data_IF_456596153549
#
_entry.id   IF_456596153549
#
_cell.length_a   1.000
_cell.length_b   1.000
_cell.length_c   1.000
_cell.angle_alpha   90.00
_cell.angle_beta   90.00
_cell.angle_gamma   90.00
#
_symmetry.space_group_name_H-M   'P 1'
#
loop_
_entity.id
_entity.type
_entity.pdbx_description
1 polymer ?
#
# COMPACT_ATOMS: atom_id res chain seq x y z
N UNK A 1 7.39 -20.96 29.28
CA UNK A 1 7.37 -20.82 27.86
C UNK A 1 8.15 -19.09 27.58
N UNK A 2 9.22 -19.41 26.63
CA UNK A 2 9.35 -18.02 26.54
C UNK A 2 8.58 -17.18 25.78
N UNK A 3 8.51 -15.85 25.92
CA UNK A 3 7.43 -14.97 25.08
C UNK A 3 8.39 -14.91 23.62
N UNK A 4 7.78 -14.62 22.41
CA UNK A 4 7.93 -14.74 20.87
C UNK A 4 9.05 -13.20 20.85
N UNK A 5 8.55 -12.26 21.39
CA UNK A 5 9.55 -10.84 21.49
C UNK A 5 10.98 -11.39 22.72
N UNK A 6 10.98 -12.01 23.68
CA UNK A 6 12.31 -12.50 23.83
C UNK A 6 13.30 -13.07 23.26
N UNK A 7 12.65 -14.17 22.79
CA UNK A 7 13.39 -15.25 21.68
C UNK A 7 14.01 -14.51 20.22
N UNK A 8 12.94 -13.20 19.88
CA UNK A 8 13.50 -12.68 18.80
C UNK A 8 15.20 -11.13 19.28
N UNK A 9 14.70 -10.80 20.41
CA UNK A 9 15.75 -9.79 21.15
C UNK A 9 17.37 -10.58 21.34
N UNK A 10 16.65 -12.26 21.74
CA UNK A 10 17.80 -12.56 21.75
C UNK A 10 18.84 -13.03 20.51
N UNK A 11 17.79 -13.16 19.67
CA UNK A 11 18.36 -13.66 18.46
C UNK A 11 18.99 -12.24 17.49
N UNK A 12 18.99 -11.16 18.01
CA UNK A 12 19.55 -9.90 17.81
C UNK A 12 20.86 -10.26 18.33
N UNK A 13 20.69 -9.90 19.41
CA UNK A 13 21.71 -9.80 20.33
C UNK A 13 22.91 -10.95 20.44
N UNK A 14 23.00 -12.15 19.93
CA UNK A 14 23.62 -13.18 19.45
C UNK A 14 24.43 -12.56 18.09
N UNK A 15 23.55 -12.13 17.70
CA UNK A 15 23.78 -11.28 16.14
C UNK A 15 24.95 -9.83 15.95
N UNK A 16 25.13 -9.58 17.26
CA UNK A 16 25.40 -8.66 17.52
C UNK A 16 24.96 -7.30 16.65
N UNK A 17 23.59 -7.49 16.00
CA UNK A 17 22.90 -6.68 15.41
C UNK A 17 22.07 -5.35 16.26
N UNK A 18 22.22 -4.20 16.31
CA UNK A 18 21.89 -2.90 16.68
C UNK A 18 20.34 -2.84 16.17
N UNK A 19 19.31 -2.07 17.02
CA UNK A 19 18.28 -1.68 16.49
C UNK A 19 18.36 -1.04 15.45
N UNK A 20 19.45 -0.19 15.81
CA UNK A 20 19.75 1.34 14.73
C UNK A 20 20.21 0.61 13.48
N UNK A 21 20.99 -0.40 13.55
CA UNK A 21 21.23 -0.99 12.21
C UNK A 21 20.26 -1.74 11.30
N UNK A 22 19.07 -2.44 11.82
CA UNK A 22 17.89 -2.61 11.25
C UNK A 22 16.83 -1.84 10.80
N UNK A 23 17.14 -0.95 11.84
CA UNK A 23 15.77 0.54 11.07
C UNK A 23 16.48 1.03 10.12
N UNK A 24 17.98 1.36 10.02
CA UNK A 24 18.93 1.83 8.56
C UNK A 24 18.55 0.66 7.14
N UNK A 25 18.50 -0.41 7.37
CA UNK A 25 17.93 -1.58 6.29
C UNK A 25 16.41 -1.26 6.10
N UNK A 26 15.69 -1.69 7.20
CA UNK A 26 14.39 -1.90 6.79
C UNK A 26 13.37 -0.57 6.53
N UNK A 27 13.83 0.75 6.80
CA UNK A 27 13.25 2.00 6.96
C UNK A 27 11.58 2.10 8.29
N UNK A 28 12.16 0.75 9.06
CA UNK A 28 11.07 1.05 10.14
C UNK A 28 11.46 1.97 11.51
N UNK A 29 10.50 2.31 12.15
CA UNK A 29 11.02 3.25 13.15
C UNK A 29 11.90 2.32 14.48
N UNK A 30 12.90 2.82 14.95
CA UNK A 30 12.92 2.51 16.25
C UNK A 30 12.37 2.50 17.20
N UNK A 31 11.07 3.09 17.41
CA UNK A 31 10.08 3.10 18.30
C UNK A 31 9.42 1.73 18.06
N UNK A 32 8.97 1.13 16.94
CA UNK A 32 8.33 0.15 16.30
C UNK A 32 8.96 -1.29 16.83
N UNK A 33 10.48 -1.14 16.46
CA UNK A 33 11.34 -2.11 16.57
C UNK A 33 11.58 -2.52 18.74
N UNK A 34 11.76 -1.58 19.33
CA UNK A 34 11.52 -1.66 20.29
C UNK A 34 10.06 -2.15 21.06
N UNK A 35 8.97 -1.75 20.73
CA UNK A 35 7.98 -2.35 20.92
C UNK A 35 7.79 -3.68 20.37
N UNK A 36 8.35 -3.83 19.40
CA UNK A 36 8.36 -5.52 19.04
C UNK A 36 8.80 -6.37 19.88
N UNK A 37 10.04 -5.51 20.52
CA UNK A 37 11.21 -6.44 21.75
C UNK A 37 10.05 -6.71 22.89
N UNK A 38 9.31 -5.36 23.45
CA UNK A 38 9.44 -5.15 24.48
C UNK A 38 7.77 -6.20 24.77
N UNK A 39 6.73 -6.60 23.00
CA UNK A 39 6.04 -7.67 23.20
C UNK A 39 4.44 -6.14 23.12
N UNK A 40 4.82 -4.70 23.12
CA UNK A 40 4.10 -4.05 22.99
C UNK A 40 3.55 -3.89 21.26
N UNK A 41 2.23 -5.00 21.51
CA UNK A 41 1.84 -4.84 20.06
C UNK A 41 0.83 -3.59 19.52
N UNK A 42 0.17 -3.17 20.71
CA UNK A 42 -0.82 -2.03 20.77
C UNK A 42 0.35 -0.77 19.94
N UNK A 43 1.01 -0.59 20.46
CA UNK A 43 2.03 0.29 20.17
C UNK A 43 2.78 -0.26 18.29
N UNK A 44 2.88 -0.81 17.74
CA UNK A 44 2.82 -1.18 16.60
C UNK A 44 1.88 -0.79 15.50
N UNK A 45 2.11 0.03 14.24
CA UNK A 45 1.32 -0.08 13.53
C UNK A 45 0.51 -1.27 13.53
N UNK A 46 -0.99 -1.29 13.27
CA UNK A 46 -1.94 -1.78 12.57
C UNK A 46 -2.00 -2.54 11.31
N UNK A 47 -2.98 -4.08 11.53
CA UNK A 47 -2.90 -4.52 10.32
C UNK A 47 -1.39 -5.04 9.37
N UNK A 48 -1.74 -5.18 8.37
CA UNK A 48 -0.62 -5.95 7.79
C UNK A 48 0.90 -4.99 7.65
N UNK A 49 0.85 -3.84 8.32
CA UNK A 49 2.10 -3.19 8.63
C UNK A 49 3.34 -3.48 9.75
N UNK A 50 1.76 -4.09 10.75
CA UNK A 50 2.19 -4.79 11.57
C UNK A 50 3.35 -6.61 11.30
N UNK A 51 2.48 -7.48 10.25
CA UNK A 51 3.22 -8.10 10.06
C UNK A 51 4.15 -7.88 8.49
N UNK A 52 4.10 -6.86 8.13
CA UNK A 52 5.55 -6.56 7.08
C UNK A 52 6.86 -5.85 8.49
N UNK A 53 6.72 -5.08 9.11
CA UNK A 53 7.38 -4.83 10.07
C UNK A 53 8.21 -6.41 10.72
N UNK A 54 6.86 -6.67 11.51
CA UNK A 54 8.32 -8.66 11.92
C UNK A 54 8.39 -9.03 11.17
N UNK A 55 8.37 -9.18 9.51
CA UNK A 55 8.93 -9.57 8.64
C UNK A 55 10.14 -9.38 8.39
N UNK A 56 9.84 -7.97 7.96
CA UNK A 56 11.06 -7.38 7.40
C UNK A 56 12.68 -7.38 8.44
N UNK A 57 11.91 -7.44 10.35
CA UNK A 57 12.96 -7.31 11.09
C UNK A 57 13.69 -9.20 11.31
N UNK A 58 13.17 -10.11 10.45
CA UNK A 58 13.10 -11.51 10.89
C UNK A 58 14.55 -11.83 9.75
N UNK A 59 14.21 -10.52 8.70
CA UNK A 59 14.74 -11.03 7.25
C UNK A 59 16.39 -10.37 7.45
N UNK A 60 16.23 -9.26 8.43
CA UNK A 60 17.51 -8.11 8.38
C UNK A 60 18.49 -9.02 9.39
N UNK A 61 17.85 -10.00 10.07
CA UNK A 61 18.18 -11.30 11.31
C UNK A 61 19.12 -12.25 10.27
N UNK A 62 18.87 -12.47 8.99
CA UNK A 62 18.83 -13.54 8.55
C UNK A 62 18.22 -15.13 9.03
N UNK A 63 17.27 -14.48 10.07
CA UNK A 63 16.30 -15.72 10.24
C UNK A 63 15.35 -16.50 9.09
N UNK A 64 14.69 -18.22 9.73
CA UNK A 64 14.28 -18.18 8.90
C UNK A 64 12.84 -17.68 8.83
N UNK A 65 12.38 -17.11 7.63
CA UNK A 65 10.89 -16.55 8.01
C UNK A 65 9.32 -17.44 8.36
N UNK A 66 9.43 -18.33 7.63
CA UNK A 66 8.41 -18.99 7.60
C UNK A 66 7.97 -19.73 9.29
N UNK A 67 9.19 -20.04 9.69
CA UNK A 67 8.78 -20.54 11.25
C UNK A 67 8.78 -19.44 12.50
N UNK A 68 9.38 -18.19 12.44
CA UNK A 68 9.64 -16.91 13.20
C UNK A 68 7.86 -16.30 12.82
N UNK A 69 7.11 -16.23 11.51
CA UNK A 69 6.22 -15.45 11.74
C UNK A 69 5.14 -16.42 11.83
N UNK A 70 5.58 -17.91 11.78
CA UNK A 70 4.09 -18.85 12.62
C UNK A 70 4.06 -18.85 13.82
N UNK A 71 5.28 -18.26 14.53
CA UNK A 71 5.45 -17.79 15.75
C UNK A 71 5.06 -16.61 16.56
N UNK A 72 5.08 -15.89 15.62
CA UNK A 72 4.48 -14.40 15.41
C UNK A 72 2.85 -14.30 15.69
N UNK A 73 2.41 -15.03 14.86
CA UNK A 73 0.85 -15.40 14.23
C UNK A 73 0.13 -16.00 15.85
N UNK A 74 0.76 -16.87 16.31
CA UNK A 74 0.92 -17.49 17.86
C UNK A 74 0.57 -16.65 18.73
N UNK A 75 1.49 -15.76 18.67
CA UNK A 75 2.01 -15.20 19.98
C UNK A 75 0.71 -13.85 19.57
N UNK A 76 0.46 -13.45 18.84
CA UNK A 76 -0.69 -12.33 18.54
C UNK A 76 -2.20 -13.27 18.73
N UNK A 77 -2.14 -14.36 18.98
CA UNK A 77 -3.60 -14.86 19.05
C UNK A 77 -3.51 -14.81 20.47
N UNK A 78 -2.64 -15.26 21.57
CA UNK A 78 -2.48 -15.62 22.71
C UNK A 78 -2.78 -13.77 23.16
N UNK A 79 -2.20 -12.84 22.49
CA UNK A 79 -2.40 -11.79 23.05
C UNK A 79 -3.61 -10.77 22.88
N UNK A 80 -4.26 -10.91 21.79
CA UNK A 80 -5.67 -11.24 21.57
C UNK A 80 -5.83 -9.77 20.64
N UNK A 81 -4.22 -9.52 20.05
CA UNK A 81 -4.39 -8.42 19.35
C UNK A 81 -4.92 -8.89 17.47
N UNK A 82 -5.38 -9.83 17.67
CA UNK A 82 -5.50 -9.80 16.34
C UNK A 82 -6.57 -9.36 16.22
N UNK A 83 -7.85 -9.48 16.75
CA UNK A 83 -9.19 -8.75 16.34
C UNK A 83 -9.54 -7.35 16.06
N UNK A 84 -7.82 -6.33 16.74
CA UNK A 84 -7.91 -5.16 16.00
C UNK A 84 -7.23 -4.67 14.71
N UNK A 85 -6.67 -5.90 14.44
CA UNK A 85 -5.78 -6.31 13.09
C UNK A 85 -7.04 -6.31 11.95
N UNK A 86 -8.16 -6.88 12.14
CA UNK A 86 -9.54 -6.98 10.73
C UNK A 86 -10.23 -6.23 11.19
N UNK A 87 -10.60 -5.18 12.18
CA UNK A 87 -11.63 -3.92 11.94
C UNK A 87 -10.24 -2.93 11.17
N UNK A 88 -9.38 -2.68 11.34
CA UNK A 88 -8.26 -1.54 10.59
C UNK A 88 -8.13 -2.11 8.93
N UNK A 89 -8.06 -3.25 9.15
CA UNK A 89 -7.74 -4.13 7.62
C UNK A 89 -9.19 -3.37 6.53
N UNK A 90 -10.58 -3.76 7.23
CA UNK A 90 -11.89 -3.42 6.49
C UNK A 90 -11.75 -2.13 6.34
N UNK A 91 -11.65 -0.74 7.22
CA UNK A 91 -11.30 0.47 7.45
C UNK A 91 -10.58 1.31 5.97
N UNK A 92 -9.45 0.55 6.01
CA UNK A 92 -8.06 0.61 5.11
C UNK A 92 -8.40 0.17 3.44
N UNK A 93 -8.65 -0.63 3.23
CA UNK A 93 -9.32 -1.51 2.13
C UNK A 93 -10.27 -0.77 1.68
N UNK A 94 -11.43 0.13 2.49
CA UNK A 94 -12.72 0.47 1.87
C UNK A 94 -12.10 2.16 1.60
N UNK A 95 -11.46 2.65 2.48
CA UNK A 95 -10.59 4.41 2.11
C UNK A 95 -9.98 4.15 0.90
N UNK A 96 -9.13 3.09 0.81
CA UNK A 96 -8.18 2.77 -0.87
C UNK A 96 -9.68 2.48 -1.94
N UNK A 97 -10.60 2.24 -1.79
CA UNK A 97 -11.25 1.90 -2.93
C UNK A 97 -12.15 3.07 -3.34
N UNK A 98 -12.62 3.70 -2.01
CA UNK A 98 -13.59 4.84 -1.91
C UNK A 98 -12.42 6.39 -2.48
N UNK A 99 -11.40 6.33 -2.32
CA UNK A 99 -10.19 6.59 -3.13
C UNK A 99 -9.79 6.94 -5.33
N UNK A 100 -10.20 5.45 -5.06
CA UNK A 100 -10.24 4.88 -6.28
C UNK A 100 -11.46 4.98 -7.35
N UNK A 101 -13.03 5.20 -6.71
CA UNK A 101 -14.11 6.14 -7.24
C UNK A 101 -13.56 7.08 -7.68
N UNK A 102 -12.88 8.18 -7.28
CA UNK A 102 -13.27 9.56 -7.40
C UNK A 102 -12.38 10.16 -8.74
N UNK A 103 -12.20 9.22 -9.84
CA UNK A 103 -11.28 9.65 -10.97
C UNK A 103 -12.31 9.08 -12.59
N UNK A 104 -13.76 9.00 -12.13
CA UNK A 104 -14.20 8.29 -13.36
C UNK A 104 -14.68 9.53 -14.03
N UNK A 105 -14.89 11.13 -13.68
CA UNK A 105 -15.24 12.45 -14.12
C UNK A 105 -14.24 12.93 -15.13
N UNK A 106 -13.01 12.33 -15.14
CA UNK A 106 -12.11 12.90 -16.30
C UNK A 106 -11.99 12.57 -17.71
N UNK A 107 -12.71 11.34 -17.59
CA UNK A 107 -12.93 10.87 -19.12
C UNK A 107 -14.03 11.14 -20.13
N UNK A 108 -15.26 11.71 -19.83
CA UNK A 108 -16.18 11.98 -20.25
C UNK A 108 -16.11 13.23 -20.86
N UNK A 109 -15.28 14.01 -20.21
CA UNK A 109 -15.01 15.66 -19.84
C UNK A 109 -14.25 15.50 -21.44
N UNK A 110 -12.96 14.54 -21.73
CA UNK A 110 -12.07 14.94 -22.84
C UNK A 110 -12.70 14.31 -23.84
N UNK A 111 -13.56 13.15 -24.17
CA UNK A 111 -14.26 12.50 -25.02
C UNK A 111 -14.99 13.46 -25.84
N UNK A 112 -15.75 14.57 -25.08
CA UNK A 112 -16.10 15.85 -25.12
C UNK A 112 -15.98 16.81 -26.24
N UNK A 113 -14.58 17.53 -25.76
CA UNK A 113 -13.44 17.81 -26.12
C UNK A 113 -13.21 17.55 -27.94
N UNK A 114 -13.05 16.00 -27.84
CA UNK A 114 -12.73 15.11 -29.53
C UNK A 114 -14.00 15.57 -29.99
N UNK A 115 -15.11 15.10 -29.44
CA UNK A 115 -16.30 14.84 -30.29
C UNK A 115 -16.40 16.65 -31.51
N UNK A 116 -16.52 17.69 -30.46
CA UNK A 116 -16.54 18.92 -30.71
C UNK A 116 -15.44 19.23 -31.95
N UNK A 117 -14.25 18.47 -31.53
CA UNK A 117 -12.90 19.13 -32.63
C UNK A 117 -13.66 18.09 -33.77
N UNK A 118 -14.11 16.86 -34.08
CA UNK A 118 -14.51 16.00 -35.43
C UNK A 118 -15.38 16.79 -35.63
N UNK A 119 -16.32 17.09 -35.05
CA UNK A 119 -17.17 17.85 -35.39
C UNK A 119 -17.56 19.43 -36.26
N UNK A 120 -16.54 20.16 -35.72
CA UNK A 120 -16.06 21.56 -36.22
C UNK A 120 -15.15 20.87 -37.91
N UNK A 121 -14.08 20.41 -37.84
CA UNK A 121 -13.71 19.36 -39.06
C UNK A 121 -14.96 19.17 -39.81
N UNK A 122 -15.63 18.53 -40.17
CA UNK A 122 -16.60 18.13 -40.96
C UNK A 122 -17.58 19.48 -41.00
N UNK A 123 -17.42 20.46 -40.35
CA UNK A 123 -18.25 21.68 -41.04
C UNK A 123 -17.50 22.21 -41.91
N UNK A 124 -16.08 22.88 -41.90
CA UNK A 124 -15.11 23.29 -42.60
C UNK A 124 -15.25 22.27 -43.83
N UNK A 125 -14.57 20.91 -43.61
CA UNK A 125 -14.84 20.28 -44.65
C UNK A 125 -16.18 20.88 -45.45
N UNK A 126 -17.18 20.34 -45.48
CA UNK A 126 -18.72 20.53 -45.92
C UNK A 126 -18.72 21.88 -46.16
N UNK A 127 -18.46 23.05 -45.74
CA UNK A 127 -18.69 24.25 -46.23
C UNK A 127 -17.55 24.30 -46.99
N UNK A 128 -16.23 24.08 -47.85
CA UNK A 128 -15.22 24.22 -48.76
C UNK A 128 -16.41 23.12 -49.92
N UNK A 129 -16.51 22.57 -49.47
CA UNK A 129 -17.17 21.32 -50.20
C UNK A 129 -17.79 22.12 -51.19
N UNK A 130 -19.14 22.98 -50.46
CA UNK A 130 -20.41 23.37 -50.84
C UNK A 130 -19.98 24.98 -51.46
N UNK A 131 -19.03 25.17 -51.43
CA UNK A 131 -18.49 26.53 -51.89
C UNK A 131 -17.93 26.54 -53.03
N UNK A 132 -16.17 25.50 -53.23
CA UNK A 132 -15.75 25.66 -54.07
C UNK A 132 -15.92 24.73 -55.04
N UNK A 133 -16.80 23.86 -54.60
CA UNK A 133 -16.81 22.97 -56.26
C UNK A 133 -18.14 23.39 -56.31
N UNK A 134 -19.32 23.38 -55.46
CA UNK A 134 -20.58 23.75 -56.09
C UNK A 134 -20.62 25.14 -56.59
N UNK A 135 -19.92 26.03 -56.52
CA UNK A 135 -19.82 27.07 -57.11
C UNK A 135 -19.22 27.67 -57.92
N UNK A 136 -18.54 26.27 -58.62
CA UNK A 136 -17.76 26.44 -60.22
C UNK A 136 -18.74 25.38 -61.08
N UNK A 137 -20.16 24.87 -61.02
CA UNK A 137 -20.27 24.38 -61.81
C UNK A 137 -22.25 25.20 -62.22
N UNK A 138 -21.96 26.28 -61.84
CA UNK A 138 -22.80 27.46 -62.45
C UNK A 138 -22.39 28.75 -62.75
#
# INVERSE_FOLDING_TARGET
MERFCDELRWAREQRKISIEAICEETKVSPRHLRALEAGEYGDLPGGVFRKGIVRSYIAALGLEEAWWLNRFEASLRESGAQETEVEDWSEFAENVRRNRVGDDSGTKLRWMGVAMMAASLLAVAWCVWKFVLRGRLL
#
